data_IF_782580933205
#
_entry.id   IF_782580933205
#
_cell.length_a   1.000
_cell.length_b   1.000
_cell.length_c   1.000
_cell.angle_alpha   90.00
_cell.angle_beta   90.00
_cell.angle_gamma   90.00
#
_symmetry.space_group_name_H-M   'P 1'
#
loop_
_entity.id
_entity.type
_entity.pdbx_description
1 polymer ?
#
# COMPACT_ATOMS: atom_id res chain seq x y z
N UNK A 1 0.28 17.44 -16.21
CA UNK A 1 0.90 18.55 -16.73
C UNK A 1 1.13 18.66 -18.07
N UNK A 2 0.53 20.32 -17.91
CA UNK A 2 0.85 21.21 -19.75
C UNK A 2 2.18 21.54 -19.58
N UNK A 3 3.03 21.71 -20.53
CA UNK A 3 4.36 22.19 -20.19
C UNK A 3 4.82 23.12 -19.77
N UNK A 4 3.48 24.13 -19.61
CA UNK A 4 3.53 25.79 -19.59
C UNK A 4 3.62 25.51 -18.03
N UNK A 5 3.03 24.66 -17.26
CA UNK A 5 2.83 24.12 -15.75
C UNK A 5 4.33 24.29 -15.27
N UNK A 6 4.93 22.91 -16.15
CA UNK A 6 6.30 22.44 -15.45
C UNK A 6 7.15 23.77 -15.76
N UNK A 7 7.46 24.54 -16.56
CA UNK A 7 7.98 25.62 -17.20
C UNK A 7 8.15 26.69 -15.69
N UNK A 8 6.87 27.07 -15.54
CA UNK A 8 6.66 28.02 -14.44
C UNK A 8 7.05 27.47 -13.23
N UNK A 9 7.10 26.26 -13.33
CA UNK A 9 7.23 25.34 -11.34
C UNK A 9 9.02 25.37 -11.68
N UNK A 10 9.75 25.19 -12.58
CA UNK A 10 11.05 25.52 -12.61
C UNK A 10 11.84 26.82 -12.61
N UNK A 11 10.97 27.97 -13.09
CA UNK A 11 11.31 29.42 -13.26
C UNK A 11 11.29 29.76 -11.73
N UNK A 12 9.91 29.54 -11.22
CA UNK A 12 9.59 29.67 -9.94
C UNK A 12 10.97 29.31 -8.78
N UNK A 13 11.02 28.02 -8.98
CA UNK A 13 11.97 27.10 -7.91
C UNK A 13 13.25 27.81 -7.93
N UNK A 14 13.91 27.82 -8.84
CA UNK A 14 15.05 27.94 -9.27
C UNK A 14 15.31 29.99 -9.43
N UNK A 15 14.12 31.05 -9.20
CA UNK A 15 14.30 32.26 -8.82
C UNK A 15 14.36 32.69 -6.95
N UNK A 16 14.44 31.14 -5.96
CA UNK A 16 14.40 31.34 -5.06
C UNK A 16 16.17 31.19 -4.62
N UNK A 17 16.39 32.03 -4.17
CA UNK A 17 18.08 32.58 -3.64
C UNK A 17 18.28 31.88 -2.69
N UNK A 18 17.06 31.74 -1.06
CA UNK A 18 16.82 31.34 0.05
C UNK A 18 17.10 29.61 0.04
N UNK A 19 17.02 28.94 -0.97
CA UNK A 19 16.98 27.69 -1.31
C UNK A 19 18.21 27.04 -1.47
N UNK A 20 18.90 26.19 -0.98
CA UNK A 20 20.08 25.06 -1.64
C UNK A 20 19.33 24.20 -2.61
N UNK A 21 20.18 23.39 -3.58
CA UNK A 21 20.17 23.19 -4.58
C UNK A 21 19.41 21.90 -4.31
N UNK A 22 19.34 20.92 -3.30
CA UNK A 22 18.63 19.63 -2.63
C UNK A 22 17.03 20.16 -2.30
N UNK A 23 17.19 21.30 -1.46
CA UNK A 23 15.35 21.86 -1.32
C UNK A 23 14.90 22.03 -2.74
N UNK A 24 15.75 23.00 -3.70
CA UNK A 24 14.91 23.03 -5.04
C UNK A 24 14.95 21.76 -5.85
N UNK A 25 15.88 20.71 -5.62
CA UNK A 25 15.35 19.39 -6.35
C UNK A 25 13.88 18.57 -5.65
N UNK A 26 14.37 18.57 -4.45
CA UNK A 26 12.31 18.06 -3.57
C UNK A 26 11.62 18.45 -4.25
N UNK A 27 11.29 20.25 -4.40
CA UNK A 27 9.93 20.81 -4.43
C UNK A 27 9.84 20.66 -5.85
N UNK A 28 10.81 20.40 -6.64
CA UNK A 28 10.66 20.33 -8.00
C UNK A 28 10.14 18.78 -8.20
N UNK A 29 10.06 17.80 -7.05
CA UNK A 29 9.38 16.67 -7.44
C UNK A 29 7.88 16.46 -6.88
N UNK A 30 8.02 17.45 -6.08
CA UNK A 30 6.70 17.43 -5.13
C UNK A 30 5.65 18.50 -5.87
N UNK A 31 4.53 18.16 -6.09
CA UNK A 31 3.05 19.02 -6.92
C UNK A 31 2.58 19.59 -5.75
N UNK A 32 2.68 21.47 -6.83
CA UNK A 32 2.00 22.50 -5.98
C UNK A 32 0.77 22.04 -6.39
N UNK A 33 -0.15 21.95 -5.40
CA UNK A 33 -2.10 22.25 -5.77
C UNK A 33 -2.35 22.15 -7.25
N UNK A 34 -2.86 21.31 -7.63
CA UNK A 34 -3.83 21.32 -9.10
C UNK A 34 -3.65 20.26 -9.87
N UNK A 35 -2.73 19.36 -10.12
CA UNK A 35 -2.47 18.13 -11.06
C UNK A 35 -2.76 16.37 -10.39
N UNK A 36 -3.88 16.66 -10.22
CA UNK A 36 -4.63 15.36 -9.82
C UNK A 36 -3.74 13.69 -10.29
N UNK A 37 -3.13 13.62 -9.97
CA UNK A 37 -2.31 12.09 -10.47
C UNK A 37 -1.31 12.13 -9.25
N UNK A 38 -1.93 10.82 -8.19
CA UNK A 38 -1.18 10.35 -7.01
C UNK A 38 -1.08 9.03 -7.65
N UNK A 39 0.87 9.39 -8.03
CA UNK A 39 1.33 7.94 -8.10
C UNK A 39 2.22 7.97 -7.08
N UNK A 40 1.54 7.41 -5.95
CA UNK A 40 2.28 7.04 -4.60
C UNK A 40 3.27 5.97 -5.15
N UNK A 41 4.25 6.43 -5.43
CA UNK A 41 5.60 5.54 -5.29
C UNK A 41 5.89 5.59 -3.67
N UNK A 42 5.33 4.39 -3.27
CA UNK A 42 5.37 3.99 -1.86
C UNK A 42 7.07 3.17 -2.49
N UNK A 43 7.53 4.15 -2.15
CA UNK A 43 9.55 3.50 -1.71
C UNK A 43 9.42 2.61 -0.40
N UNK A 44 9.00 1.17 -1.27
CA UNK A 44 8.91 0.16 0.17
C UNK A 44 8.66 -0.91 -0.34
N UNK A 45 9.81 -1.30 -0.35
CA UNK A 45 10.19 -2.66 -0.95
C UNK A 45 9.52 -3.99 -1.97
N UNK A 46 9.74 -3.72 -2.99
CA UNK A 46 10.00 -4.84 -3.86
C UNK A 46 9.35 -6.23 -4.25
N UNK A 47 8.87 -6.55 -3.38
CA UNK A 47 8.52 -8.28 -3.03
C UNK A 47 6.97 -8.32 -3.35
N UNK A 48 5.70 -6.91 -3.20
CA UNK A 48 4.43 -7.28 -3.54
C UNK A 48 4.15 -6.36 -4.73
N UNK A 49 5.26 -6.31 -5.75
CA UNK A 49 4.30 -5.85 -7.35
C UNK A 49 3.32 -6.76 -8.08
N UNK A 50 3.05 -8.03 -7.28
CA UNK A 50 2.71 -8.62 -7.90
C UNK A 50 0.81 -8.33 -8.00
N UNK A 51 0.75 -7.55 -7.27
CA UNK A 51 -0.61 -7.05 -8.19
C UNK A 51 -0.91 -6.03 -9.17
N UNK A 52 0.12 -5.19 -9.56
CA UNK A 52 0.43 -4.19 -10.65
C UNK A 52 0.89 -5.84 -12.17
N UNK A 53 1.53 -6.65 -11.57
CA UNK A 53 1.87 -8.17 -12.72
C UNK A 53 0.80 -8.87 -12.97
N UNK A 54 -0.09 -8.81 -11.86
CA UNK A 54 -1.33 -9.67 -12.21
C UNK A 54 -2.24 -8.96 -13.21
N UNK A 55 -2.51 -7.88 -12.76
CA UNK A 55 -3.18 -6.32 -13.42
C UNK A 55 -2.80 -6.55 -14.84
N UNK A 56 -1.71 -6.52 -15.16
CA UNK A 56 -0.79 -6.80 -16.74
C UNK A 56 -1.48 -8.40 -17.13
N UNK A 57 -1.29 -9.17 -16.26
CA UNK A 57 -1.26 -10.43 -16.91
C UNK A 57 -3.12 -10.43 -17.45
N UNK A 58 -3.81 -9.74 -16.57
CA UNK A 58 -5.36 -10.22 -16.81
C UNK A 58 -5.66 -9.01 -17.54
N UNK A 59 -4.89 -8.28 -18.16
CA UNK A 59 -4.78 -6.89 -19.28
C UNK A 59 -6.32 -6.09 -18.54
N UNK A 60 -6.11 -5.85 -17.23
CA UNK A 60 -7.08 -4.99 -16.70
C UNK A 60 -6.38 -3.50 -16.98
N UNK A 61 -7.54 -2.65 -17.57
CA UNK A 61 -7.25 -1.26 -17.77
C UNK A 61 -7.71 -0.70 -16.46
N UNK A 62 -8.49 -0.70 -16.06
CA UNK A 62 -9.46 0.08 -15.05
C UNK A 62 -8.57 0.00 -13.56
N UNK A 63 -8.81 0.86 -12.81
CA UNK A 63 -8.12 0.68 -11.20
C UNK A 63 -9.16 0.28 -10.44
N UNK A 64 -10.81 0.21 -11.19
CA UNK A 64 -11.66 -1.06 -10.31
C UNK A 64 -11.54 -2.30 -10.32
N UNK A 65 -11.37 -2.43 -11.28
CA UNK A 65 -10.56 -3.93 -11.60
C UNK A 65 -9.31 -4.40 -10.85
N UNK A 66 -8.58 -3.89 -10.37
CA UNK A 66 -6.99 -3.65 -10.06
C UNK A 66 -7.66 -3.83 -8.26
N UNK A 67 -8.69 -2.98 -7.75
CA UNK A 67 -9.02 -3.16 -6.71
C UNK A 67 -9.37 -4.52 -6.42
N UNK A 68 -10.68 -4.74 -6.90
CA UNK A 68 -11.54 -6.08 -6.76
C UNK A 68 -10.10 -7.05 -6.85
N UNK A 69 -9.18 -7.00 -7.76
CA UNK A 69 -8.71 -8.01 -7.59
C UNK A 69 -7.44 -8.16 -6.29
N UNK A 70 -7.17 -6.88 -5.41
CA UNK A 70 -6.61 -6.80 -3.97
C UNK A 70 -7.34 -7.32 -3.59
N UNK A 71 -8.71 -6.92 -3.60
CA UNK A 71 -10.03 -7.47 -2.16
C UNK A 71 -10.04 -8.86 -2.66
N UNK A 72 -9.84 -9.85 -3.47
CA UNK A 72 -10.00 -11.13 -3.80
C UNK A 72 -8.61 -11.82 -3.16
N UNK A 73 -7.28 -11.28 -3.29
CA UNK A 73 -6.24 -11.88 -2.92
C UNK A 73 -5.33 -11.50 -1.98
N UNK A 74 -5.66 -10.42 -1.07
CA UNK A 74 -4.88 -10.32 0.21
C UNK A 74 -5.69 -10.93 0.74
N UNK A 75 -6.94 -10.89 1.72
CA UNK A 75 -7.66 -11.94 2.51
C UNK A 75 -6.98 -13.34 2.55
N UNK A 76 -6.70 -14.36 1.53
CA UNK A 76 -6.52 -15.17 1.66
C UNK A 76 -4.90 -15.45 2.11
N UNK A 77 -4.20 -14.28 1.17
CA UNK A 77 -2.78 -14.55 1.28
C UNK A 77 -2.62 -13.76 3.37
N UNK A 78 -2.99 -12.38 3.70
CA UNK A 78 -3.01 -12.61 4.86
C UNK A 78 -3.61 -13.67 5.81
N UNK A 79 -4.60 -14.38 5.65
CA UNK A 79 -5.04 -15.56 6.33
C UNK A 79 -3.24 -16.58 6.04
N UNK A 80 -3.15 -16.72 5.13
CA UNK A 80 -1.68 -17.79 5.12
C UNK A 80 -0.78 -17.45 5.91
N UNK A 81 -0.13 -16.04 5.90
CA UNK A 81 0.78 -15.38 6.06
C UNK A 81 0.33 -15.38 8.27
N UNK A 82 -0.61 -15.44 8.60
CA UNK A 82 -1.17 -15.47 10.09
C UNK A 82 -1.33 -16.82 9.99
N UNK A 83 -1.83 -18.16 9.26
CA UNK A 83 -1.58 -19.25 9.70
C UNK A 83 0.33 -19.80 9.88
N UNK A 84 0.93 -19.12 9.13
CA UNK A 84 2.47 -19.70 9.01
C UNK A 84 3.43 -18.79 10.43
N UNK A 85 2.76 -18.32 11.20
CA UNK A 85 2.97 -17.33 11.88
C UNK A 85 4.50 -16.04 11.41
N UNK A 86 4.72 -15.82 9.83
CA UNK A 86 5.11 -15.56 9.36
C UNK A 86 4.75 -13.58 9.87
N UNK A 87 5.28 -12.75 10.45
CA UNK A 87 5.19 -11.44 11.02
C UNK A 87 5.80 -10.61 10.04
N UNK A 88 6.65 -11.05 10.03
CA UNK A 88 7.40 -10.03 9.18
C UNK A 88 6.75 -9.77 7.63
N UNK A 89 5.95 -10.79 6.67
CA UNK A 89 5.03 -10.28 5.73
C UNK A 89 3.68 -10.11 6.09
N UNK A 90 3.31 -10.13 7.36
CA UNK A 90 2.34 -9.22 8.03
C UNK A 90 2.56 -7.42 8.23
N UNK A 91 3.82 -7.31 8.36
CA UNK A 91 4.16 -5.85 8.53
C UNK A 91 4.52 -5.54 7.09
N UNK A 92 5.31 -5.98 5.88
CA UNK A 92 5.28 -5.71 4.55
C UNK A 92 3.74 -5.58 3.97
N UNK A 93 2.64 -6.47 4.56
CA UNK A 93 1.38 -6.09 4.32
C UNK A 93 0.84 -4.92 4.60
N UNK A 94 1.17 -4.64 5.95
CA UNK A 94 0.70 -3.14 6.56
C UNK A 94 1.10 -2.45 5.77
N UNK A 95 2.61 -2.20 5.45
CA UNK A 95 2.86 -1.20 4.83
C UNK A 95 2.50 -0.92 3.51
N UNK A 96 2.04 -1.78 2.80
CA UNK A 96 1.44 -1.66 1.56
C UNK A 96 0.14 -0.84 2.00
N UNK A 97 -0.22 -0.35 2.86
CA UNK A 97 -1.64 0.10 3.28
C UNK A 97 -2.54 -0.76 3.36
N UNK A 98 -2.59 -2.14 3.40
CA UNK A 98 -3.60 -3.14 3.42
C UNK A 98 -4.56 -3.09 4.39
N UNK A 99 -6.33 -3.02 4.09
CA UNK A 99 -6.83 -3.00 5.31
C UNK A 99 -6.54 -4.42 6.58
N UNK A 100 -6.57 -5.19 7.45
CA UNK A 100 -6.62 -6.14 8.25
C UNK A 100 -8.24 -6.55 8.41
N UNK A 101 -8.93 -5.42 8.09
CA UNK A 101 -10.47 -6.15 8.51
C UNK A 101 -11.32 -6.92 7.60
N UNK A 102 -10.13 -7.25 6.42
CA UNK A 102 -10.63 -8.34 5.65
C UNK A 102 -10.87 -9.77 6.04
N UNK A 103 -11.66 -10.26 5.62
CA UNK A 103 -12.44 -11.75 5.76
C UNK A 103 -12.13 -12.77 4.13
N UNK A 104 -11.83 -13.81 4.29
CA UNK A 104 -11.74 -14.87 3.87
C UNK A 104 -12.71 -15.46 3.42
N UNK A 105 -12.49 -16.38 2.13
CA UNK A 105 -14.20 -16.86 2.03
C UNK A 105 -14.87 -17.42 2.85
N UNK A 106 -14.01 -18.12 3.71
CA UNK A 106 -15.02 -18.69 5.16
C UNK A 106 -15.55 -17.72 5.95
N UNK A 107 -15.86 -16.37 5.74
CA UNK A 107 -15.79 -15.51 7.00
C UNK A 107 -14.93 -15.08 7.94
N UNK A 108 -13.56 -15.82 7.54
CA UNK A 108 -12.99 -15.73 8.90
C UNK A 108 -11.93 -14.22 8.75
N UNK A 109 -11.31 -14.05 9.49
CA UNK A 109 -10.23 -12.97 9.39
C UNK A 109 -9.33 -13.41 10.10
N UNK A 110 -7.70 -12.81 9.60
CA UNK A 110 -6.69 -13.16 9.76
C UNK A 110 -6.16 -13.57 11.35
N UNK A 111 -6.97 -13.08 11.99
CA UNK A 111 -6.86 -13.19 13.41
C UNK A 111 -7.57 -14.29 13.91
N UNK A 112 -8.90 -14.96 13.38
CA UNK A 112 -9.19 -16.48 13.56
C UNK A 112 -8.25 -17.11 13.18
N UNK A 113 -7.49 -17.12 11.95
CA UNK A 113 -6.11 -17.77 11.54
C UNK A 113 -5.43 -18.38 12.55
N UNK A 114 -5.23 -16.63 13.21
CA UNK A 114 -3.93 -16.91 14.05
C UNK A 114 -4.31 -17.45 15.47
N UNK A 115 -5.01 -17.56 15.90
CA UNK A 115 -5.65 -18.24 16.75
C UNK A 115 -6.24 -19.54 17.14
N UNK A 116 -6.76 -19.81 16.01
CA UNK A 116 -6.85 -21.84 15.31
C UNK A 116 -5.62 -22.18 15.44
N UNK A 117 -4.28 -21.53 14.92
CA UNK A 117 -2.96 -22.12 14.89
C UNK A 117 -2.29 -21.93 15.76
N UNK A 118 -2.85 -21.30 16.89
CA UNK A 118 -1.48 -21.16 18.45
C UNK A 118 -0.94 -20.33 17.81
N UNK A 119 -0.61 -19.68 16.71
CA UNK A 119 0.48 -18.71 16.33
C UNK A 119 0.53 -17.25 17.50
N UNK A 120 1.34 -17.12 18.12
CA UNK A 120 1.28 -15.98 19.60
C UNK A 120 2.01 -15.24 18.81
N UNK A 121 2.64 -15.05 17.94
CA UNK A 121 3.30 -13.99 17.10
C UNK A 121 2.10 -13.17 16.68
N UNK A 122 2.00 -13.90 15.53
CA UNK A 122 1.04 -13.41 14.68
C UNK A 122 -0.09 -12.62 15.62
N UNK A 123 -0.98 -13.16 16.42
CA UNK A 123 -1.56 -12.75 17.30
C UNK A 123 -1.15 -11.44 17.83
N UNK A 124 -0.79 -11.27 18.90
CA UNK A 124 -0.20 -9.95 19.40
C UNK A 124 0.54 -9.02 17.98
N UNK A 125 1.02 -9.29 17.34
CA UNK A 125 1.05 -8.60 15.92
C UNK A 125 -0.11 -8.20 14.93
N UNK A 126 -0.97 -8.82 15.09
CA UNK A 126 -2.31 -8.44 14.40
C UNK A 126 -3.34 -7.63 15.92
N UNK A 127 -3.24 -7.67 17.27
CA UNK A 127 -3.85 -7.09 18.10
C UNK A 127 -3.28 -5.42 18.26
N UNK A 128 -1.79 -5.68 18.00
CA UNK A 128 -1.04 -4.41 17.83
C UNK A 128 -1.29 -3.28 17.14
N UNK A 129 -1.73 -3.76 15.77
CA UNK A 129 -2.62 -2.71 14.52
C UNK A 129 -4.07 -2.43 15.17
N UNK A 130 -4.43 -2.88 16.35
CA UNK A 130 -5.67 -2.80 16.23
C UNK A 130 -6.75 -3.23 15.58
N UNK A 131 -6.75 -4.52 14.91
CA UNK A 131 -7.66 -5.15 14.34
C UNK A 131 -8.78 -5.94 15.29
N UNK A 132 -10.11 -5.20 14.34
CA UNK A 132 -11.35 -5.53 15.17
C UNK A 132 -11.73 -7.60 15.79
N UNK A 133 -11.93 -7.52 16.89
CA UNK A 133 -11.89 -8.56 17.45
C UNK A 133 -12.77 -9.48 17.03
N UNK A 134 -13.64 -8.54 16.87
CA UNK A 134 -14.85 -8.95 17.08
C UNK A 134 -16.29 -8.93 15.94
N UNK A 135 -15.41 -8.90 14.10
CA UNK A 135 -15.47 -9.06 13.33
C UNK A 135 -16.54 -11.01 12.93
N UNK A 136 -17.28 -10.53 12.96
CA UNK A 136 -17.98 -12.19 12.99
C UNK A 136 -18.40 -12.26 10.97
#
# INVERSE_FOLDING_TARGET
>A
MTSEAAMAKMCYILGKDEWDYETKRMMLQSNLRGEMTVTNKAVGMRELDIIPHIARCLRLSSGTEVQLIRDTILPPLVCSAAKTNKVDMLKSIKEAGVNFSICDYNLRTALHVAATSGNLDAVNYLLSIGVNIHLK
#
